data_IF_876002337000
#
_entry.id   IF_876002337000
#
_cell.length_a   1.000
_cell.length_b   1.000
_cell.length_c   1.000
_cell.angle_alpha   90.00
_cell.angle_beta   90.00
_cell.angle_gamma   90.00
#
_symmetry.space_group_name_H-M   'P 1'
#
loop_
_entity.id
_entity.type
_entity.pdbx_description
1 polymer ?
#
# COMPACT_ATOMS: atom_id res chain seq x y z
N UNK A 1 7.34 -4.06 4.49
CA UNK A 1 8.25 -4.04 3.62
C UNK A 1 7.43 -4.30 2.47
N UNK A 2 8.44 -3.72 1.06
CA UNK A 2 7.95 -3.43 0.00
C UNK A 2 9.44 -3.97 -0.83
N UNK A 3 9.43 -5.42 -1.49
CA UNK A 3 10.60 -5.86 -2.49
C UNK A 3 10.37 -5.24 -3.77
N UNK A 4 11.21 -4.60 -4.51
CA UNK A 4 10.99 -4.91 -5.96
C UNK A 4 11.91 -5.83 -6.71
N UNK A 5 11.24 -6.95 -7.11
CA UNK A 5 12.41 -7.95 -7.95
C UNK A 5 12.06 -7.89 -9.52
N UNK A 6 13.33 -8.05 -10.21
CA UNK A 6 13.25 -8.41 -11.56
C UNK A 6 13.90 -9.49 -11.73
N UNK A 7 13.00 -10.38 -12.79
CA UNK A 7 13.46 -11.67 -13.00
C UNK A 7 13.21 -12.12 -14.90
N UNK A 8 14.41 -12.73 -15.45
CA UNK A 8 13.82 -12.81 -16.40
C UNK A 8 13.33 -14.43 -17.07
N UNK A 9 13.05 -15.50 -16.21
CA UNK A 9 12.14 -16.26 -16.01
C UNK A 9 10.79 -16.16 -14.99
N UNK A 10 9.73 -16.11 -15.31
CA UNK A 10 8.98 -15.56 -14.86
C UNK A 10 8.66 -16.84 -13.38
N UNK A 11 8.35 -15.62 -12.34
CA UNK A 11 8.14 -16.17 -10.75
C UNK A 11 6.98 -16.37 -10.68
N UNK A 12 5.93 -15.72 -11.49
CA UNK A 12 4.77 -15.51 -11.09
C UNK A 12 3.87 -15.56 -12.81
N UNK A 13 2.95 -16.63 -13.20
CA UNK A 13 2.17 -16.81 -14.17
C UNK A 13 0.76 -15.85 -14.15
N UNK A 14 0.63 -14.99 -13.64
CA UNK A 14 -0.50 -14.24 -13.41
C UNK A 14 -0.92 -12.72 -13.29
N UNK A 15 -1.44 -12.45 -13.92
CA UNK A 15 -1.63 -10.16 -13.93
C UNK A 15 -2.59 -9.77 -12.99
N UNK A 16 -2.18 -10.78 -11.59
CA UNK A 16 -2.96 -10.43 -10.58
C UNK A 16 -2.09 -9.87 -9.48
N UNK A 17 -2.63 -10.38 -8.48
CA UNK A 17 -2.17 -10.26 -6.85
C UNK A 17 -2.08 -11.34 -6.37
N UNK A 18 -0.98 -12.02 -5.99
CA UNK A 18 -1.24 -13.19 -5.63
C UNK A 18 -0.52 -13.42 -3.93
N UNK A 19 -1.53 -13.34 -2.74
CA UNK A 19 -1.66 -13.98 -1.62
C UNK A 19 -1.37 -14.93 -0.89
N UNK A 20 -0.39 -14.82 -0.04
CA UNK A 20 0.83 -16.25 0.58
C UNK A 20 -0.15 -16.23 1.84
N UNK A 21 -1.20 -17.59 2.17
CA UNK A 21 -1.47 -17.57 3.27
C UNK A 21 -0.56 -18.94 4.14
N UNK A 22 0.30 -19.44 4.14
CA UNK A 22 1.18 -19.54 5.04
C UNK A 22 2.78 -19.40 5.07
N UNK A 23 3.49 -18.01 5.33
CA UNK A 23 4.64 -17.64 5.10
C UNK A 23 4.75 -17.20 6.83
N UNK A 24 6.31 -16.27 6.48
CA UNK A 24 6.40 -16.16 8.24
C UNK A 24 6.12 -14.14 8.03
N UNK A 25 6.58 -13.65 6.93
CA UNK A 25 5.99 -12.36 6.51
C UNK A 25 5.90 -12.04 5.00
N UNK A 26 6.02 -12.82 4.17
CA UNK A 26 5.18 -12.33 2.91
C UNK A 26 3.81 -12.55 3.17
N UNK A 27 3.00 -11.23 2.54
CA UNK A 27 1.66 -11.32 2.61
C UNK A 27 1.63 -11.70 0.82
N UNK A 28 1.58 -11.02 0.25
CA UNK A 28 1.47 -10.77 -0.87
C UNK A 28 2.88 -10.58 -2.29
N UNK A 29 2.11 -10.75 -3.47
CA UNK A 29 3.41 -10.45 -4.91
C UNK A 29 1.93 -9.96 -5.75
N UNK A 30 2.75 -8.85 -6.53
CA UNK A 30 2.30 -8.82 -8.09
C UNK A 30 3.12 -8.72 -9.33
N UNK A 31 2.75 -9.18 -9.91
CA UNK A 31 3.30 -8.96 -11.57
C UNK A 31 2.96 -7.78 -12.66
N UNK A 32 3.79 -6.73 -11.97
CA UNK A 32 3.41 -5.15 -12.72
C UNK A 32 3.49 -5.65 -14.26
N UNK A 33 4.43 -6.29 -14.89
CA UNK A 33 4.76 -6.35 -16.51
C UNK A 33 3.65 -7.56 -17.25
N UNK A 34 3.05 -8.30 -16.29
CA UNK A 34 1.93 -9.05 -17.04
C UNK A 34 0.65 -7.98 -17.57
N UNK A 35 0.31 -6.88 -16.57
CA UNK A 35 -0.49 -6.01 -17.22
C UNK A 35 0.08 -4.82 -17.82
N UNK A 36 1.15 -4.41 -17.35
CA UNK A 36 1.80 -3.08 -18.23
C UNK A 36 3.21 -3.68 -18.41
N UNK A 37 2.98 -4.46 -20.10
CA UNK A 37 4.40 -4.48 -20.01
C UNK A 37 5.64 -4.15 -20.56
N UNK A 38 5.15 -2.53 -20.64
CA UNK A 38 6.39 -1.40 -20.94
C UNK A 38 7.43 -0.93 -19.47
N UNK A 39 6.58 -1.48 -18.48
CA UNK A 39 7.16 -0.99 -17.19
C UNK A 39 8.86 -1.89 -16.67
N UNK A 40 8.90 -2.98 -17.77
CA UNK A 40 9.94 -3.73 -17.99
C UNK A 40 10.91 -4.06 -19.08
N UNK A 41 12.30 -4.04 -19.27
CA UNK A 41 12.60 -4.24 -20.50
C UNK A 41 12.21 -5.42 -21.07
N UNK A 42 12.29 -5.60 -22.60
CA UNK A 42 11.76 -7.01 -23.05
C UNK A 42 12.68 -8.09 -22.38
N UNK A 43 12.04 -9.44 -22.33
CA UNK A 43 12.75 -10.54 -21.83
C UNK A 43 12.56 -10.39 -20.03
N UNK A 44 12.27 -9.48 -19.76
CA UNK A 44 12.22 -9.26 -18.04
C UNK A 44 10.99 -9.39 -17.36
N UNK A 45 10.64 -9.37 -16.63
CA UNK A 45 9.39 -9.22 -15.75
C UNK A 45 9.40 -8.66 -14.52
N UNK A 46 8.94 -8.11 -14.19
CA UNK A 46 8.51 -6.70 -12.87
C UNK A 46 7.62 -7.23 -11.71
N UNK A 47 7.77 -7.57 -10.51
CA UNK A 47 7.52 -7.79 -9.52
C UNK A 47 7.55 -6.74 -8.36
N UNK A 48 6.26 -6.83 -7.79
CA UNK A 48 6.73 -6.21 -6.46
C UNK A 48 5.85 -7.05 -5.12
N UNK A 49 6.75 -7.55 -3.81
CA UNK A 49 6.10 -8.19 -3.11
C UNK A 49 6.19 -7.34 -1.71
N UNK A 50 5.21 -7.44 -1.33
CA UNK A 50 5.22 -6.96 0.23
C UNK A 50 4.77 -7.78 1.33
N UNK A 51 5.77 -7.51 2.43
CA UNK A 51 6.04 -8.58 3.71
C UNK A 51 5.37 -7.61 4.70
N UNK A 52 4.37 -8.37 5.98
CA UNK A 52 3.81 -7.39 7.01
C UNK A 52 5.18 -7.54 8.02
N UNK A 53 5.96 -7.01 8.78
CA UNK A 53 6.30 -6.75 9.98
C UNK A 53 5.47 -7.66 10.90
N UNK A 54 6.36 -8.26 12.08
CA UNK A 54 5.55 -8.86 13.60
C UNK A 54 6.87 -8.18 14.54
N UNK A 55 6.07 -7.50 15.64
CA UNK A 55 4.46 -7.75 15.74
C UNK A 55 4.55 -5.97 13.83
N UNK A 56 3.24 -6.06 13.72
CA UNK A 56 2.92 -5.06 12.61
C UNK A 56 2.86 -3.47 12.85
N UNK A 57 2.58 -3.29 13.91
CA UNK A 57 2.61 -2.10 14.64
C UNK A 57 3.70 -1.92 15.85
N UNK A 58 4.66 -0.90 16.15
CA UNK A 58 5.14 -1.17 16.68
C UNK A 58 6.71 -0.81 16.64
N UNK A 59 7.46 -1.35 17.19
CA UNK A 59 9.16 -1.52 17.15
C UNK A 59 8.98 -2.64 16.50
N UNK A 60 10.41 -3.23 15.31
CA UNK A 60 11.05 -4.32 14.74
C UNK A 60 12.15 -3.80 14.54
N UNK A 61 12.84 -4.88 14.65
CA UNK A 61 14.57 -5.53 13.80
C UNK A 61 14.19 -5.33 11.94
N UNK A 62 14.06 -3.87 11.45
CA UNK A 62 14.15 -3.94 10.02
C UNK A 62 14.75 -5.46 9.33
N UNK A 63 16.24 -5.52 9.83
CA UNK A 63 17.15 -6.42 9.09
C UNK A 63 16.48 -7.71 9.12
N UNK A 64 16.06 -8.10 10.55
CA UNK A 64 15.47 -9.78 10.44
C UNK A 64 13.98 -9.62 9.62
N UNK A 65 13.45 -8.68 9.81
CA UNK A 65 12.45 -9.21 9.14
C UNK A 65 12.16 -9.01 7.49
N UNK A 66 13.46 -8.01 6.86
CA UNK A 66 13.64 -8.42 5.58
C UNK A 66 14.07 -9.73 4.93
N UNK A 67 14.64 -10.22 5.85
CA UNK A 67 15.43 -11.28 5.91
C UNK A 67 14.82 -12.79 5.78
N UNK A 68 13.85 -12.92 6.51
CA UNK A 68 12.27 -13.66 6.85
C UNK A 68 11.71 -13.95 5.61
N UNK A 69 11.71 -12.33 4.97
CA UNK A 69 10.65 -12.39 3.57
C UNK A 69 11.00 -12.26 2.44
N UNK A 70 12.41 -12.33 2.61
CA UNK A 70 13.48 -12.52 1.35
C UNK A 70 13.31 -14.20 1.68
N UNK A 71 13.54 -15.18 2.54
CA UNK A 71 13.35 -16.79 2.95
C UNK A 71 12.08 -17.10 2.59
N UNK A 72 10.94 -16.55 2.41
CA UNK A 72 9.90 -16.57 2.03
C UNK A 72 9.83 -16.95 0.92
N UNK A 73 10.03 -16.02 0.18
CA UNK A 73 10.62 -15.88 -1.34
C UNK A 73 10.91 -16.87 -1.83
N UNK A 74 12.30 -17.46 -1.56
CA UNK A 74 12.68 -18.67 -1.95
C UNK A 74 12.09 -19.66 -1.73
N UNK A 75 11.39 -19.60 -0.71
CA UNK A 75 10.55 -20.89 -0.33
C UNK A 75 9.34 -20.75 -1.35
N UNK A 76 8.75 -19.88 -1.66
CA UNK A 76 7.74 -19.90 -2.25
C UNK A 76 7.82 -20.35 -3.90
N UNK A 77 9.25 -19.49 -4.22
CA UNK A 77 9.87 -19.87 -5.98
C UNK A 77 11.11 -20.15 -6.15
N UNK A 78 11.43 -21.70 -6.77
CA UNK A 78 12.16 -22.14 -6.79
C UNK A 78 13.14 -21.95 -7.59
N UNK A 79 12.87 -21.07 -8.80
CA UNK A 79 13.98 -20.35 -8.91
C UNK A 79 14.50 -18.68 -8.79
N UNK A 80 13.92 -18.10 -7.54
CA UNK A 80 13.95 -16.96 -7.25
C UNK A 80 15.64 -16.53 -6.81
N UNK A 81 16.37 -17.55 -6.81
CA UNK A 81 17.88 -17.44 -6.72
C UNK A 81 18.88 -16.46 -7.95
N UNK A 82 17.78 -17.08 -9.21
CA UNK A 82 18.00 -16.63 -10.53
C UNK A 82 17.54 -14.80 -10.36
N UNK A 83 16.69 -14.59 -9.61
CA UNK A 83 15.84 -13.02 -9.79
C UNK A 83 16.70 -11.96 -9.05
N UNK A 84 16.50 -10.54 -9.37
CA UNK A 84 17.57 -9.30 -9.02
C UNK A 84 16.49 -9.11 -8.13
N UNK A 85 16.69 -8.63 -6.92
CA UNK A 85 15.81 -7.67 -6.08
C UNK A 85 16.53 -6.58 -6.25
N UNK A 86 15.78 -5.25 -6.75
CA UNK A 86 15.82 -4.13 -7.53
C UNK A 86 15.93 -3.30 -6.32
N UNK A 87 15.08 -3.13 -5.13
CA UNK A 87 14.74 -2.82 -3.98
C UNK A 87 14.08 -2.84 -3.18
N UNK A 88 14.53 -2.93 -1.97
CA UNK A 88 13.78 -3.37 -0.04
C UNK A 88 13.17 -1.72 0.54
N UNK A 89 12.40 -1.58 0.58
CA UNK A 89 12.04 -0.23 1.39
C UNK A 89 10.95 -1.05 2.37
N UNK A 90 11.56 -0.94 3.45
CA UNK A 90 10.85 -0.56 4.92
C UNK A 90 10.03 0.35 5.14
N UNK A 91 8.47 0.43 5.42
CA UNK A 91 8.06 1.40 5.35
C UNK A 91 7.59 1.50 7.35
N UNK A 92 8.00 2.28 8.04
CA UNK A 92 7.61 2.54 9.20
C UNK A 92 7.87 4.32 9.29
N UNK A 93 7.43 4.64 10.93
CA UNK A 93 7.67 5.71 11.77
C UNK A 93 6.66 6.94 10.65
N UNK A 94 7.57 7.90 9.96
CA UNK A 94 7.27 9.18 9.34
C UNK A 94 6.28 8.78 7.94
N UNK A 95 6.87 7.64 7.29
CA UNK A 95 6.71 7.03 5.57
C UNK A 95 6.34 5.65 6.16
N UNK A 96 4.59 5.27 6.41
CA UNK A 96 4.32 4.10 6.82
C UNK A 96 3.57 3.50 5.25
N UNK A 97 3.32 2.47 5.81
CA UNK A 97 2.21 1.65 4.44
C UNK A 97 0.79 2.57 4.22
N UNK A 98 0.59 2.76 6.17
CA UNK A 98 -0.84 3.52 6.29
C UNK A 98 -0.43 4.68 7.35
N UNK A 99 -1.29 5.73 7.55
CA UNK A 99 -0.63 6.82 8.94
C UNK A 99 -1.24 5.92 9.86
N UNK A 100 -2.70 5.67 9.84
CA UNK A 100 -3.60 4.66 10.82
C UNK A 100 -3.61 3.44 10.62
N UNK A 101 -4.10 2.48 11.78
CA UNK A 101 -3.93 1.18 11.43
C UNK A 101 -5.48 0.89 11.03
N UNK A 102 -5.47 0.13 10.12
CA UNK A 102 -7.07 0.03 9.72
C UNK A 102 -8.12 -0.48 11.01
N UNK A 103 -8.70 -0.26 11.43
CA UNK A 103 -10.07 -0.01 12.46
C UNK A 103 -9.82 0.67 13.35
N UNK A 104 -8.56 1.34 13.25
CA UNK A 104 -8.30 2.68 14.45
C UNK A 104 -7.99 4.10 13.63
N UNK A 105 -8.78 3.96 12.74
CA UNK A 105 -8.36 5.44 11.91
C UNK A 105 -8.92 6.48 12.53
N UNK A 106 -8.86 7.67 12.70
CA UNK A 106 -8.82 8.71 13.05
C UNK A 106 -10.04 9.79 12.71
N UNK A 107 -10.50 10.85 13.45
CA UNK A 107 -12.15 11.59 12.48
C UNK A 107 -11.16 12.36 11.57
N UNK A 108 -11.90 13.22 10.70
CA UNK A 108 -11.75 13.80 9.68
C UNK A 108 -11.66 15.38 9.96
N UNK A 109 -13.14 15.47 11.11
CA UNK A 109 -12.91 16.50 11.71
C UNK A 109 -11.86 16.98 13.02
N UNK A 110 -11.27 18.28 12.63
CA UNK A 110 -10.84 18.72 13.20
C UNK A 110 -10.90 19.69 14.66
N UNK A 111 -12.26 19.75 14.62
CA UNK A 111 -12.51 20.83 15.54
C UNK A 111 -12.57 22.13 15.35
N UNK A 112 -11.63 22.48 14.07
CA UNK A 112 -11.47 24.07 13.52
C UNK A 112 -12.18 24.35 12.47
N UNK A 113 -12.94 25.21 12.64
CA UNK A 113 -14.19 25.65 11.12
C UNK A 113 -13.21 25.88 9.97
N UNK A 114 -13.43 24.71 8.69
CA UNK A 114 -12.76 25.42 7.60
C UNK A 114 -11.10 24.04 7.58
N UNK A 115 -11.20 23.43 8.60
CA UNK A 115 -9.65 22.71 8.61
C UNK A 115 -10.61 20.76 8.98
N UNK A 116 -9.99 20.47 7.60
CA UNK A 116 -10.28 18.84 7.41
C UNK A 116 -9.24 18.14 7.34
N UNK A 117 -8.67 16.74 7.88
CA UNK A 117 -8.28 15.86 7.44
C UNK A 117 -8.57 15.10 5.99
N UNK A 118 -8.17 14.61 5.22
CA UNK A 118 -8.05 13.59 4.32
C UNK A 118 -6.95 12.44 4.21
N UNK A 119 -7.17 11.54 3.58
CA UNK A 119 -6.08 10.31 3.22
C UNK A 119 -6.24 9.10 4.11
N UNK A 120 -4.83 8.13 4.12
CA UNK A 120 -4.95 7.41 4.65
C UNK A 120 -4.95 6.86 6.30
N UNK A 121 -5.02 8.28 6.60
CA UNK A 121 -5.34 8.24 8.57
C UNK A 121 -6.67 8.04 8.87
N UNK A 122 -7.89 9.05 7.83
CA UNK A 122 -9.18 9.09 8.31
C UNK A 122 -9.82 8.36 7.46
N UNK A 123 -9.64 7.25 6.72
CA UNK A 123 -10.11 6.66 6.15
C UNK A 123 -11.35 5.69 6.64
N UNK A 124 -12.52 5.37 5.75
CA UNK A 124 -13.52 5.23 6.22
C UNK A 124 -13.40 3.52 6.75
N UNK A 125 -14.03 3.09 7.91
CA UNK A 125 -14.19 1.51 8.13
C UNK A 125 -13.99 0.30 7.25
N UNK A 126 -13.10 -0.22 7.09
CA UNK A 126 -13.25 -1.73 5.95
C UNK A 126 -12.53 -1.28 4.65
N UNK A 127 -12.36 0.05 4.81
CA UNK A 127 -11.72 0.51 3.25
C UNK A 127 -10.06 0.78 3.84
N UNK A 128 -9.70 0.97 2.83
CA UNK A 128 -7.86 1.00 2.67
C UNK A 128 -7.48 1.00 0.99
N UNK A 129 -6.01 1.72 1.25
CA UNK A 129 -5.42 1.78 -0.22
C UNK A 129 -5.47 3.48 -0.67
N UNK A 130 -5.37 3.42 -2.33
CA UNK A 130 -5.37 4.93 -2.70
C UNK A 130 -6.66 5.42 -2.60
N UNK A 131 -7.65 3.89 -2.84
CA UNK A 131 -9.27 4.36 -2.94
C UNK A 131 -9.92 5.22 -1.90
N UNK A 132 -9.05 4.32 -0.62
CA UNK A 132 -9.60 4.93 -0.08
C UNK A 132 -9.12 6.93 0.84
N UNK A 133 -8.56 7.04 0.12
CA UNK A 133 -7.51 8.61 0.59
C UNK A 133 -8.38 9.50 -0.78
N UNK A 134 -9.34 8.76 -2.00
CA UNK A 134 -10.00 9.69 -2.89
C UNK A 134 -11.00 9.88 -1.98
N UNK A 135 -11.59 8.63 -1.79
CA UNK A 135 -12.75 8.67 -0.80
C UNK A 135 -13.38 9.79 -0.08
N UNK A 136 -12.04 9.89 0.89
CA UNK A 136 -11.92 10.83 1.89
C UNK A 136 -12.25 12.47 1.83
N UNK A 137 -11.47 12.21 0.23
CA UNK A 137 -11.63 14.07 -0.31
C UNK A 137 -12.78 13.99 -0.71
N UNK A 138 -13.43 13.05 -1.35
CA UNK A 138 -14.84 13.23 -1.81
C UNK A 138 -15.65 13.75 -0.57
N UNK A 139 -15.78 12.91 0.22
CA UNK A 139 -16.84 12.99 1.60
C UNK A 139 -16.20 14.40 2.74
N UNK A 140 -15.11 14.84 2.47
CA UNK A 140 -14.80 16.20 2.82
C UNK A 140 -15.51 17.26 1.88
N UNK A 141 -15.26 17.04 0.81
CA UNK A 141 -15.69 18.65 -0.43
C UNK A 141 -17.39 18.06 -0.05
N UNK A 142 -17.69 17.16 -0.31
CA UNK A 142 -19.48 16.97 0.08
C UNK A 142 -19.51 17.67 1.15
N UNK A 143 -19.66 17.16 2.64
CA UNK A 143 -20.02 17.94 3.61
C UNK A 143 -19.34 19.36 3.65
N UNK A 144 -18.28 19.66 3.00
CA UNK A 144 -17.67 21.76 3.02
C UNK A 144 -18.94 22.01 1.84
N UNK A 145 -19.29 21.40 0.65
CA UNK A 145 -20.17 21.63 -0.19
C UNK A 145 -21.52 21.99 0.27
N UNK A 146 -22.08 21.67 1.37
CA UNK A 146 -23.47 20.68 2.04
C UNK A 146 -23.50 22.10 2.84
N UNK A 147 -22.40 22.18 3.88
CA UNK A 147 -22.64 23.37 4.74
C UNK A 147 -22.33 24.78 4.09
N UNK A 148 -22.34 25.30 2.81
CA UNK A 148 -21.65 26.19 2.67
C UNK A 148 -23.68 27.01 2.72
N UNK A 149 -23.90 28.19 3.26
CA UNK A 149 -24.40 28.78 2.98
C UNK A 149 -24.75 29.36 1.22
N UNK A 150 -26.82 28.99 0.76
CA UNK A 150 -26.70 29.16 -0.45
C UNK A 150 -26.37 30.52 -1.01
N UNK A 151 -25.00 31.30 -1.40
CA UNK A 151 -25.09 32.28 -1.86
C UNK A 151 -26.22 32.96 -2.79
N UNK A 152 -27.33 31.98 -2.68
CA UNK A 152 -28.50 33.47 -3.79
C UNK A 152 -29.49 33.91 -2.26
N UNK A 153 -28.96 35.25 -2.04
CA UNK A 153 -29.47 36.35 -1.50
C UNK A 153 -28.68 37.43 -1.10
N UNK A 154 -27.50 37.81 -1.94
CA UNK A 154 -27.21 39.11 -1.63
C UNK A 154 -26.54 39.19 -2.95
N UNK A 155 -27.33 39.59 -3.85
CA UNK A 155 -27.20 40.91 -4.76
C UNK A 155 -28.06 41.49 -5.29
N UNK A 156 -28.01 42.65 -4.94
CA UNK A 156 -29.21 44.20 -4.88
C UNK A 156 -30.34 44.23 -3.66
#
# INVERSE_FOLDING_TARGET
IVINVASREPLINHPGIVTFGKTRRLCNMANLSATCPELAPPGWHLYVAYAVPVPALGDFDSDTEVALALEDLREQFANFDQAKILSVRVMRDDWPAQRSCAGYDLPRETGIEGLWCVGDAVKQYGNGGTQACAETAKIVTDAILAARPHLAARRV
#
